data_IF_779576951725
#
_entry.id   IF_779576951725
#
_cell.length_a   1.000
_cell.length_b   1.000
_cell.length_c   1.000
_cell.angle_alpha   90.00
_cell.angle_beta   90.00
_cell.angle_gamma   90.00
#
_symmetry.space_group_name_H-M   'P 1'
#
loop_
_entity.id
_entity.type
_entity.pdbx_description
1 polymer ?
#
# COMPACT_ATOMS: atom_id res chain seq x y z
N UNK A 1 -4.89 5.61 -1.26
CA UNK A 1 -5.28 6.74 -1.31
C UNK A 1 -6.91 6.70 -1.16
N UNK A 2 -7.37 6.18 -2.14
CA UNK A 2 -9.22 6.08 -2.45
C UNK A 2 -9.74 6.17 -1.51
N UNK A 3 -10.17 4.69 -0.83
CA UNK A 3 -10.39 4.52 0.38
C UNK A 3 -11.18 5.23 1.34
N UNK A 4 -10.00 6.20 1.71
CA UNK A 4 -9.91 7.13 3.32
C UNK A 4 -10.72 8.15 2.95
N UNK A 5 -10.28 8.51 1.79
CA UNK A 5 -11.25 10.29 1.24
C UNK A 5 -12.58 10.04 1.29
N UNK A 6 -13.10 8.72 1.07
CA UNK A 6 -14.90 8.68 0.96
C UNK A 6 -15.36 8.55 2.04
N UNK A 7 -14.51 8.13 3.15
CA UNK A 7 -15.53 8.23 4.42
C UNK A 7 -14.86 9.05 5.37
N UNK A 8 -14.24 10.54 4.59
CA UNK A 8 -13.81 11.63 5.62
C UNK A 8 -12.84 11.16 7.15
N UNK A 9 -11.95 9.71 7.29
CA UNK A 9 -11.45 9.36 7.97
C UNK A 9 -10.18 9.31 7.63
N UNK A 10 -9.63 10.39 8.02
CA UNK A 10 -7.82 10.60 8.24
C UNK A 10 -7.13 9.19 8.56
N UNK A 11 -6.62 9.00 7.31
CA UNK A 11 -5.48 7.29 7.20
C UNK A 11 -4.73 7.46 8.83
N UNK A 12 -5.18 6.56 9.71
CA UNK A 12 -4.06 6.53 10.89
C UNK A 12 -4.67 6.89 12.22
N UNK A 13 -6.23 7.95 11.68
CA UNK A 13 -6.81 8.50 12.45
C UNK A 13 -7.09 7.44 14.12
N UNK A 14 -7.18 6.30 13.79
CA UNK A 14 -7.41 5.26 14.84
C UNK A 14 -6.34 4.89 15.69
N UNK A 15 -4.94 5.24 15.36
CA UNK A 15 -3.91 4.93 15.70
C UNK A 15 -3.35 6.53 16.86
N UNK A 16 -3.66 7.68 16.11
CA UNK A 16 -3.87 8.62 17.05
C UNK A 16 -4.90 9.26 17.96
N UNK A 17 -5.75 8.56 17.80
CA UNK A 17 -6.93 8.59 19.22
C UNK A 17 -6.30 7.55 20.49
N UNK A 18 -5.58 6.50 20.47
CA UNK A 18 -5.47 5.48 20.98
C UNK A 18 -3.95 6.10 21.48
N UNK A 19 -2.75 6.91 20.65
CA UNK A 19 -1.73 7.29 21.56
C UNK A 19 -1.91 8.91 22.56
N UNK A 20 -3.14 9.49 21.92
CA UNK A 20 -3.46 10.64 22.67
C UNK A 20 -4.15 10.38 23.84
N UNK A 21 -5.31 9.01 23.84
CA UNK A 21 -6.16 8.37 24.65
C UNK A 21 -4.77 7.86 26.34
N UNK A 22 -3.97 7.13 25.32
CA UNK A 22 -2.66 7.15 26.44
C UNK A 22 -1.42 7.70 27.27
N UNK A 23 -1.56 8.60 26.31
CA UNK A 23 -1.27 10.11 27.33
C UNK A 23 -1.89 11.03 28.11
N UNK A 24 -2.87 10.99 28.12
CA UNK A 24 -3.84 11.69 28.98
C UNK A 24 -3.99 10.75 29.91
N UNK A 25 -3.90 9.36 29.71
CA UNK A 25 -4.46 8.51 30.68
C UNK A 25 -3.02 7.68 31.77
N UNK A 26 -1.38 8.77 31.20
CA UNK A 26 -0.36 8.69 32.00
C UNK A 26 0.13 6.83 31.07
N UNK A 27 -0.40 6.19 30.37
CA UNK A 27 -0.25 4.72 29.92
C UNK A 27 0.97 4.72 28.93
N UNK A 28 2.22 3.97 28.62
CA UNK A 28 3.05 3.95 27.83
C UNK A 28 2.25 3.49 26.35
N UNK A 29 3.38 4.21 25.63
CA UNK A 29 3.17 3.87 24.09
C UNK A 29 4.18 2.73 23.76
N UNK A 30 3.82 1.88 23.24
CA UNK A 30 4.59 0.80 22.62
C UNK A 30 4.75 1.23 21.11
N UNK A 31 5.81 1.50 20.60
CA UNK A 31 5.64 1.07 19.28
C UNK A 31 6.35 -0.44 18.51
N UNK A 32 5.57 -1.04 18.63
CA UNK A 32 5.89 -2.55 18.27
C UNK A 32 5.94 -2.67 16.91
N UNK A 33 5.35 -2.41 16.02
CA UNK A 33 5.49 -2.25 14.65
C UNK A 33 6.20 -1.84 13.58
N UNK A 34 6.67 -2.58 12.47
CA UNK A 34 8.28 -2.41 11.43
C UNK A 34 8.56 -0.89 11.36
N UNK A 35 9.05 -0.44 11.02
CA UNK A 35 9.51 0.37 10.18
C UNK A 35 9.23 0.48 8.85
N UNK A 36 8.16 1.68 8.23
CA UNK A 36 7.47 1.36 6.91
C UNK A 36 8.56 1.43 6.00
N UNK A 37 9.64 1.33 5.88
CA UNK A 37 10.79 1.60 4.93
C UNK A 37 10.63 -0.08 5.07
N UNK A 38 11.24 -0.58 5.85
CA UNK A 38 11.35 -2.71 5.94
C UNK A 38 10.37 -2.62 5.38
N UNK A 39 9.08 -2.26 5.72
CA UNK A 39 7.74 -2.97 4.85
C UNK A 39 7.80 -3.29 3.44
N UNK A 40 7.86 -1.65 2.93
CA UNK A 40 7.81 -1.56 1.41
C UNK A 40 8.69 -2.03 0.70
N UNK A 41 9.99 -2.30 1.01
CA UNK A 41 11.33 -2.56 0.62
C UNK A 41 10.76 -4.14 0.56
N UNK A 42 10.11 -5.19 1.82
CA UNK A 42 9.87 -6.55 1.55
C UNK A 42 8.88 -6.32 0.71
N UNK A 43 7.87 -5.63 0.72
CA UNK A 43 6.82 -5.72 -0.61
C UNK A 43 6.99 -5.96 -1.65
N UNK A 44 8.10 -4.57 -2.24
CA UNK A 44 8.85 -4.24 -3.55
C UNK A 44 9.19 -5.79 -3.39
N UNK A 45 10.16 -6.24 -2.97
CA UNK A 45 10.66 -7.66 -3.42
C UNK A 45 10.59 -8.72 -3.42
N UNK A 46 8.97 -8.83 -2.98
CA UNK A 46 7.95 -10.07 -2.98
C UNK A 46 7.26 -10.09 -3.95
N UNK A 47 6.91 -8.76 -5.10
CA UNK A 47 6.32 -8.79 -5.74
C UNK A 47 7.29 -9.12 -7.51
N UNK A 48 7.20 -10.03 -8.31
CA UNK A 48 7.90 -10.37 -9.59
C UNK A 48 8.10 -8.69 -10.23
N UNK A 49 9.32 -9.02 -10.90
CA UNK A 49 9.95 -7.78 -11.23
C UNK A 49 9.30 -7.03 -12.58
N UNK A 50 8.52 -8.01 -13.10
CA UNK A 50 7.89 -7.92 -14.56
C UNK A 50 6.20 -6.83 -13.84
N UNK A 51 5.75 -7.19 -13.03
CA UNK A 51 4.93 -6.22 -12.62
C UNK A 51 4.92 -5.24 -11.69
N UNK A 52 6.82 -5.29 -11.05
CA UNK A 52 6.97 -3.70 -10.57
C UNK A 52 6.79 -3.16 -11.73
N UNK A 53 7.38 -3.30 -12.98
CA UNK A 53 7.40 -2.41 -13.96
C UNK A 53 6.07 -1.57 -14.14
N UNK A 54 4.89 -2.50 -14.32
CA UNK A 54 3.76 -2.19 -14.10
C UNK A 54 3.23 -1.23 -13.19
N UNK A 55 3.52 -1.17 -11.69
CA UNK A 55 3.29 -0.53 -10.25
C UNK A 55 4.00 1.16 -11.20
N UNK A 56 5.24 0.87 -11.18
CA UNK A 56 6.28 1.83 -11.65
C UNK A 56 5.55 3.22 -12.74
N UNK A 57 5.16 2.19 -14.14
CA UNK A 57 3.98 2.88 -15.19
C UNK A 57 3.13 3.34 -14.94
N UNK A 58 1.96 2.45 -13.77
CA UNK A 58 0.65 3.33 -13.52
C UNK A 58 1.15 4.46 -12.14
N UNK A 59 2.33 4.99 -11.83
CA UNK A 59 2.57 5.73 -10.91
C UNK A 59 2.78 6.93 -11.32
N UNK A 60 3.89 6.53 -12.88
CA UNK A 60 4.16 7.44 -13.91
C UNK A 60 3.29 8.11 -14.26
N UNK A 61 2.33 7.76 -14.81
CA UNK A 61 0.85 7.78 -15.44
C UNK A 61 0.03 8.89 -14.76
N UNK A 62 0.20 8.07 -12.93
CA UNK A 62 -0.68 9.25 -11.84
C UNK A 62 -0.21 10.26 -11.87
N UNK A 63 0.94 10.50 -12.49
CA UNK A 63 1.96 11.94 -11.94
C UNK A 63 1.27 12.76 -13.64
N UNK A 64 1.78 12.30 -14.28
CA UNK A 64 1.14 12.94 -15.59
C UNK A 64 -0.04 13.40 -16.08
N UNK A 65 -1.38 12.64 -15.35
CA UNK A 65 -2.41 12.58 -15.19
C UNK A 65 -2.98 13.52 -14.64
N UNK A 66 -2.34 14.18 -13.64
CA UNK A 66 -2.37 15.63 -13.04
C UNK A 66 -2.47 16.93 -14.26
N UNK A 67 -2.02 16.72 -15.12
CA UNK A 67 -2.42 17.44 -16.52
C UNK A 67 -3.23 16.69 -17.08
N UNK A 68 -4.69 17.14 -17.93
CA UNK A 68 -5.75 16.48 -18.33
C UNK A 68 -5.19 15.05 -19.55
N UNK A 69 -5.93 14.08 -19.11
CA UNK A 69 -5.39 12.82 -19.38
C UNK A 69 -6.60 12.97 -20.96
N UNK A 70 -5.82 12.36 -22.33
CA UNK A 70 -6.60 12.77 -23.36
C UNK A 70 -7.16 11.21 -23.73
N UNK A 71 -8.34 11.23 -24.11
CA UNK A 71 -9.04 10.45 -24.31
C UNK A 71 -8.13 8.87 -25.59
N UNK A 72 -7.00 9.46 -26.10
CA UNK A 72 -6.74 8.47 -26.63
C UNK A 72 -5.22 8.08 -25.75
N UNK A 73 -4.55 8.53 -24.84
CA UNK A 73 -3.41 7.96 -24.27
C UNK A 73 -4.13 6.74 -23.26
N UNK A 74 -5.33 7.27 -22.77
CA UNK A 74 -6.08 5.52 -22.14
C UNK A 74 -6.40 5.14 -23.10
N UNK A 75 -6.73 5.09 -24.18
CA UNK A 75 -6.94 3.37 -25.35
C UNK A 75 -5.56 3.00 -25.42
N UNK A 76 -4.68 3.82 -25.41
CA UNK A 76 -3.20 3.41 -26.11
C UNK A 76 -2.95 2.82 -24.63
N UNK A 77 -3.38 2.90 -23.53
CA UNK A 77 -3.19 2.04 -22.17
C UNK A 77 -3.77 0.85 -22.08
N UNK A 78 -4.92 0.67 -22.75
CA UNK A 78 -6.04 -0.55 -22.93
C UNK A 78 -5.59 -1.52 -24.10
N UNK A 79 -4.91 -0.84 -25.40
CA UNK A 79 -4.34 -1.80 -26.48
C UNK A 79 -3.33 -2.06 -25.69
N UNK A 80 -2.24 -2.11 -24.81
CA UNK A 80 -1.56 -2.89 -24.44
C UNK A 80 -2.35 -4.24 -23.52
N UNK A 81 -1.96 -5.08 -23.54
CA UNK A 81 -2.39 -6.54 -22.91
C UNK A 81 -1.97 -6.83 -21.58
N UNK A 82 -1.05 -5.85 -21.42
CA UNK A 82 -0.26 -5.57 -20.37
C UNK A 82 -1.40 -5.02 -19.02
N UNK A 83 -2.10 -4.01 -18.90
CA UNK A 83 -2.70 -3.78 -18.11
C UNK A 83 -4.17 -4.53 -17.55
N UNK A 84 -4.53 -5.78 -18.44
CA UNK A 84 -5.99 -6.05 -18.43
C UNK A 84 -5.10 -7.55 -17.70
N UNK A 85 -4.00 -8.09 -17.71
CA UNK A 85 -2.89 -9.15 -17.29
C UNK A 85 -2.43 -8.85 -15.95
N UNK A 86 -2.31 -7.57 -15.71
CA UNK A 86 -1.52 -6.88 -14.76
C UNK A 86 -2.57 -6.79 -13.31
N UNK A 87 -3.77 -6.68 -13.72
CA UNK A 87 -5.10 -6.48 -13.03
C UNK A 87 -5.63 -7.57 -12.87
N UNK A 88 -5.46 -8.64 -13.55
CA UNK A 88 -5.94 -9.97 -13.08
C UNK A 88 -5.01 -10.87 -12.13
N UNK A 89 -3.33 -10.74 -12.45
CA UNK A 89 -2.44 -10.85 -11.82
C UNK A 89 -2.57 -10.40 -10.24
N UNK A 90 -2.85 -9.16 -10.31
CA UNK A 90 -3.13 -8.46 -9.37
C UNK A 90 -3.93 -9.14 -8.40
N UNK A 91 -5.22 -9.49 -8.72
CA UNK A 91 -5.67 -10.15 -8.16
C UNK A 91 -5.84 -11.28 -7.78
N UNK A 92 -5.45 -12.45 -8.11
CA UNK A 92 -4.79 -13.70 -8.02
C UNK A 92 -4.18 -13.64 -7.22
N UNK A 93 -2.89 -12.47 -7.15
CA UNK A 93 -1.67 -13.46 -5.82
C UNK A 93 -1.52 -12.36 -5.12
N UNK A 94 -2.68 -12.01 -4.38
CA UNK A 94 -2.72 -11.15 -3.05
C UNK A 94 -1.73 -11.80 -2.16
N UNK A 95 -1.34 -13.01 -1.98
CA UNK A 95 -0.08 -13.79 -1.34
C UNK A 95 1.19 -12.71 -1.43
N UNK A 96 1.34 -12.21 -2.81
CA UNK A 96 2.60 -11.10 -2.88
C UNK A 96 2.87 -10.22 -1.55
N UNK A 97 1.61 -9.38 -1.83
CA UNK A 97 1.13 -8.63 -0.67
C UNK A 97 0.45 -8.77 0.35
N UNK A 98 -0.17 -9.61 0.83
CA UNK A 98 -0.53 -10.50 2.06
C UNK A 98 0.53 -10.47 2.91
N UNK A 99 1.77 -10.83 2.50
CA UNK A 99 2.80 -11.77 3.36
C UNK A 99 3.98 -10.91 4.19
N UNK A 100 4.15 -10.27 3.16
CA UNK A 100 4.75 -8.41 3.76
C UNK A 100 3.82 -7.51 4.23
N UNK A 101 2.51 -7.26 4.21
CA UNK A 101 2.29 -6.38 4.49
C UNK A 101 1.54 -6.91 5.48
N UNK A 102 1.06 -8.09 6.26
CA UNK A 102 -0.03 -8.73 6.99
C UNK A 102 0.78 -9.65 7.80
N UNK A 103 0.88 -10.69 7.55
CA UNK A 103 1.76 -12.01 8.26
C UNK A 103 2.76 -11.82 9.00
N UNK A 104 4.51 -11.34 8.10
CA UNK A 104 5.12 -10.68 8.16
C UNK A 104 5.08 -9.74 8.97
N UNK A 105 4.21 -8.55 9.26
CA UNK A 105 4.53 -7.69 9.83
C UNK A 105 3.10 -7.93 11.59
N UNK A 106 2.60 -8.75 11.03
CA UNK A 106 1.49 -9.52 12.46
C UNK A 106 2.95 -10.22 13.49
N UNK A 107 3.31 -11.51 12.59
CA UNK A 107 5.10 -11.80 13.26
C UNK A 107 5.85 -11.19 14.05
N UNK A 108 5.91 -10.01 13.37
CA UNK A 108 6.88 -8.82 13.75
C UNK A 108 6.54 -8.24 15.20
N UNK A 109 5.31 -7.69 15.32
CA UNK A 109 4.15 -7.05 16.49
C UNK A 109 4.03 -7.98 17.63
N UNK A 110 3.31 -9.09 17.45
CA UNK A 110 3.74 -10.10 18.51
C UNK A 110 5.23 -10.29 18.80
N UNK A 111 6.38 -11.25 18.51
CA UNK A 111 7.49 -10.59 18.97
C UNK A 111 8.24 -9.46 19.98
N UNK A 112 7.23 -8.13 19.34
CA UNK A 112 7.96 -7.21 20.51
C UNK A 112 6.96 -7.17 21.41
N UNK A 113 6.18 -8.11 21.84
CA UNK A 113 4.91 -7.85 22.61
C UNK A 113 5.42 -8.67 24.04
N UNK A 114 6.58 -9.49 23.37
CA UNK A 114 6.68 -10.71 24.26
C UNK A 114 7.93 -9.91 24.86
#
# INVERSE_FOLDING_TARGET
QRLADQFGIEPGAEQRAAVNYARENHRPVLLIDREIGVTLKRVIHNIPWWQRIGIFAGLIASILSREEVSEEEIEALKEGDMLETTFAEFAEDRQDLYLPLIDERDRYMAARIR
#
